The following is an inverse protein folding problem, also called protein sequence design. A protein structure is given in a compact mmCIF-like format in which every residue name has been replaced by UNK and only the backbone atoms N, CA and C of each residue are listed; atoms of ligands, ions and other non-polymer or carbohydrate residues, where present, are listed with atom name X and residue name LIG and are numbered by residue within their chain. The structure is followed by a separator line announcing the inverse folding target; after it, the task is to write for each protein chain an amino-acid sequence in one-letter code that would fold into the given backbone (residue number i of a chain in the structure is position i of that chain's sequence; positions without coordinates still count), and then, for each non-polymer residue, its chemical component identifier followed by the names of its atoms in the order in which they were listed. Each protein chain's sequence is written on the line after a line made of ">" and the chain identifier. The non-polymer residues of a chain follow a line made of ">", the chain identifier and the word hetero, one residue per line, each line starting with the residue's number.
data_IF_231881632655
#
_entry.id   IF_231881632655
#
_cell.length_a   1.000
_cell.length_b   1.000
_cell.length_c   1.000
_cell.angle_alpha   90.00
_cell.angle_beta   90.00
_cell.angle_gamma   90.00
#
_symmetry.space_group_name_H-M   'P 1'
#
loop_
_entity.id
_entity.type
_entity.pdbx_description
1 polymer ?
#
# COMPACT_ATOMS: atom_id res chain seq x y z
N UNK A 1 19.24 1.60 -13.69
CA UNK A 1 18.31 1.49 -13.07
C UNK A 1 17.38 2.44 -12.36
N UNK A 2 16.08 2.03 -12.28
CA UNK A 2 14.81 3.11 -12.16
C UNK A 2 15.43 3.31 -10.44
N UNK A 3 14.93 4.51 -10.26
CA UNK A 3 15.21 5.27 -8.83
C UNK A 3 13.94 5.87 -8.31
N UNK A 4 13.89 5.61 -7.07
CA UNK A 4 12.70 6.81 -6.18
C UNK A 4 13.21 7.97 -6.79
N UNK A 5 12.35 9.51 -7.00
CA UNK A 5 12.35 10.73 -7.29
C UNK A 5 12.21 11.16 -5.79
N UNK A 6 13.08 11.90 -5.22
CA UNK A 6 13.38 12.63 -3.62
C UNK A 6 11.73 12.46 -3.01
N UNK A 7 10.46 12.79 -3.74
CA UNK A 7 8.91 12.93 -3.17
C UNK A 7 8.56 11.37 -2.84
N UNK A 8 8.84 10.39 -3.78
CA UNK A 8 8.13 8.76 -3.30
C UNK A 8 9.51 8.18 -2.18
N UNK A 9 10.40 8.78 -2.29
CA UNK A 9 11.75 8.19 -1.13
C UNK A 9 10.84 8.82 0.28
N UNK A 10 10.84 10.14 -0.02
CA UNK A 10 10.75 10.43 1.85
C UNK A 10 8.97 9.83 1.96
N UNK A 11 8.23 9.28 1.33
CA UNK A 11 7.08 8.39 1.83
C UNK A 11 7.62 7.12 2.03
N UNK A 12 8.43 6.68 1.22
CA UNK A 12 8.50 5.23 1.24
C UNK A 12 9.33 5.25 2.93
N UNK A 13 10.01 6.07 3.07
CA UNK A 13 11.08 6.20 4.50
C UNK A 13 10.37 6.40 5.82
N UNK A 14 8.81 6.94 5.37
CA UNK A 14 8.06 6.56 6.56
C UNK A 14 7.17 5.12 6.67
N UNK A 15 7.46 4.13 6.07
CA UNK A 15 6.98 3.03 5.64
C UNK A 15 7.77 1.73 6.57
N UNK A 16 7.35 0.47 7.24
CA UNK A 16 8.26 -0.43 7.87
C UNK A 16 8.97 -0.73 6.68
N UNK A 17 10.24 -1.29 7.40
CA UNK A 17 11.69 -1.73 6.75
C UNK A 17 11.50 -2.81 5.93
N UNK A 18 10.43 -3.74 6.29
CA UNK A 18 10.04 -4.64 5.14
C UNK A 18 9.02 -4.25 4.23
N UNK A 19 8.50 -3.41 4.36
CA UNK A 19 7.72 -2.76 2.84
C UNK A 19 9.23 -1.99 2.51
N UNK A 20 9.93 -0.97 2.49
CA UNK A 20 11.07 -0.36 2.60
C UNK A 20 11.86 -1.32 1.28
N UNK A 21 12.02 -2.67 1.67
CA UNK A 21 12.81 -3.43 1.33
C UNK A 21 12.16 -4.01 0.48
N UNK A 22 10.73 -4.48 0.01
CA UNK A 22 9.88 -4.96 -0.76
C UNK A 22 9.83 -3.75 -1.79
N UNK A 23 9.69 -2.46 -1.52
CA UNK A 23 9.51 -1.72 -2.62
C UNK A 23 10.71 -1.45 -3.82
N UNK A 24 12.02 -1.34 -2.91
CA UNK A 24 13.48 -1.47 -3.56
C UNK A 24 13.31 -2.54 -4.55
N UNK A 25 12.81 -3.82 -3.84
CA UNK A 25 12.89 -4.93 -4.93
C UNK A 25 12.16 -4.69 -6.43
N UNK A 26 10.94 -4.32 -5.74
CA UNK A 26 10.12 -4.23 -7.06
C UNK A 26 10.18 -3.12 -8.00
N UNK A 27 10.80 -1.70 -7.42
CA UNK A 27 11.36 -0.58 -8.94
C UNK A 27 12.73 -1.16 -9.61
N UNK A 28 13.23 -2.54 -8.84
CA UNK A 28 14.20 -2.85 -10.04
C UNK A 28 13.85 -3.76 -11.08
N UNK A 29 12.56 -3.85 -11.05
CA UNK A 29 11.68 -4.82 -11.96
C UNK A 29 10.63 -4.19 -12.86
N UNK A 30 9.99 -2.97 -12.30
CA UNK A 30 8.81 -2.01 -12.88
C UNK A 30 9.06 -0.73 -12.21
N UNK A 31 9.02 0.03 -12.75
CA UNK A 31 8.85 1.59 -12.70
C UNK A 31 7.85 1.88 -11.78
N UNK A 32 7.94 2.56 -11.00
CA UNK A 32 7.18 2.66 -9.71
C UNK A 32 7.31 3.78 -8.98
N UNK A 33 6.16 4.48 -8.79
CA UNK A 33 5.67 5.57 -7.91
C UNK A 33 5.12 5.92 -6.24
N UNK A 34 5.76 5.93 -5.47
CA UNK A 34 5.42 6.48 -3.98
C UNK A 34 4.12 7.23 -3.94
N UNK A 35 3.16 7.00 -3.58
CA UNK A 35 1.24 7.83 -3.62
C UNK A 35 1.93 8.28 -2.04
N UNK A 36 1.33 7.07 -0.69
CA UNK A 36 1.56 7.70 0.29
C UNK A 36 2.64 6.47 1.17
N UNK A 37 3.12 6.51 2.11
CA UNK A 37 3.60 5.86 3.22
C UNK A 37 2.83 6.09 4.57
N UNK A 38 3.37 6.60 5.61
CA UNK A 38 2.17 7.26 7.03
C UNK A 38 1.16 8.70 6.42
N UNK A 39 0.28 8.16 7.34
CA UNK A 39 -0.54 9.16 7.34
C UNK A 39 -1.10 9.43 8.45
N UNK A 40 -1.59 11.05 8.84
CA UNK A 40 -1.54 11.17 10.34
C UNK A 40 -3.46 11.52 10.54
N UNK A 41 -3.99 11.30 11.32
CA UNK A 41 -5.61 10.47 11.67
C UNK A 41 -6.04 11.93 11.27
N UNK A 42 -5.65 12.79 10.81
CA UNK A 42 -6.29 14.26 10.45
C UNK A 42 -6.70 13.73 8.82
N UNK A 43 -5.71 13.10 8.29
CA UNK A 43 -5.72 13.13 6.56
C UNK A 43 -6.61 11.95 6.84
N UNK A 44 -6.36 11.19 7.37
CA UNK A 44 -7.06 9.78 7.15
C UNK A 44 -8.94 9.93 7.12
N UNK A 45 -9.23 11.22 8.30
CA UNK A 45 -10.33 11.18 8.81
C UNK A 45 -11.29 12.33 7.79
N UNK A 46 -10.38 13.08 6.78
CA UNK A 46 -10.88 13.68 5.73
C UNK A 46 -11.18 12.55 4.31
N UNK A 47 -10.21 11.62 3.90
CA UNK A 47 -10.56 10.90 3.41
C UNK A 47 -11.66 9.69 3.46
N UNK A 48 -11.96 9.29 4.86
CA UNK A 48 -13.13 8.86 5.14
C UNK A 48 -14.03 9.89 4.81
N UNK A 49 -13.92 10.78 5.15
CA UNK A 49 -15.54 11.97 4.63
C UNK A 49 -16.09 12.18 2.90
N UNK A 50 -14.77 11.61 2.51
CA UNK A 50 -14.53 11.81 1.48
C UNK A 50 -14.99 10.46 0.59
N UNK A 51 -15.26 9.47 1.00
CA UNK A 51 -15.92 8.18 1.20
C UNK A 51 -14.35 7.69 0.03
N UNK A 52 -13.38 8.08 0.55
CA UNK A 52 -12.23 7.42 -0.11
C UNK A 52 -11.18 6.14 1.02
N UNK A 53 -11.96 6.45 1.97
CA UNK A 53 -11.66 5.03 3.08
C UNK A 53 -12.78 4.57 3.94
N UNK A 54 -12.98 3.26 4.61
CA UNK A 54 -14.04 2.46 5.10
C UNK A 54 -13.47 2.89 6.95
N UNK A 55 -12.32 3.19 6.88
CA UNK A 55 -11.41 3.69 7.97
C UNK A 55 -11.40 5.15 8.68
N UNK A 56 -12.12 5.62 9.79
CA UNK A 56 -11.43 7.03 10.37
C UNK A 56 -10.23 7.80 10.79
N UNK A 57 -9.67 6.60 11.22
CA UNK A 57 -8.08 6.71 11.96
C UNK A 57 -8.75 7.39 13.22
N UNK A 58 -9.71 7.05 14.11
CA UNK A 58 -9.95 7.69 15.56
C UNK A 58 -10.80 6.31 15.91
N UNK A 59 -11.74 5.55 15.26
CA UNK A 59 -12.44 4.32 16.07
C UNK A 59 -11.70 3.53 15.62
N UNK A 60 -11.74 3.46 14.32
CA UNK A 60 -10.72 2.16 13.42
C UNK A 60 -9.21 2.83 12.56
N UNK A 61 -8.69 2.29 13.25
CA UNK A 61 -7.29 2.75 12.64
C UNK A 61 -6.92 2.51 10.86
N UNK A 62 -6.34 2.83 10.00
CA UNK A 62 -5.44 2.56 9.01
C UNK A 62 -4.01 1.59 9.30
N UNK A 63 -4.07 1.39 8.50
CA UNK A 63 -2.61 0.75 8.48
C UNK A 63 -1.06 1.37 8.39
N UNK A 64 -1.69 2.83 7.60
CA UNK A 64 -1.08 3.70 6.98
C UNK A 64 -1.12 4.77 8.46
N UNK A 65 -1.90 4.83 9.58
CA UNK A 65 -2.23 5.45 10.86
C UNK A 65 -0.63 5.24 11.64
N UNK A 66 -0.06 4.04 11.76
CA UNK A 66 0.72 3.37 12.30
C UNK A 66 2.34 4.17 12.01
N UNK A 67 3.94 4.25 13.11
CA UNK A 67 4.85 4.68 12.90
C UNK A 67 5.81 3.48 13.32
N UNK A 68 6.33 2.86 12.30
CA UNK A 68 6.21 2.75 11.23
C UNK A 68 5.13 2.51 10.18
N UNK A 69 5.02 3.12 9.10
CA UNK A 69 3.74 3.07 8.54
C UNK A 69 3.63 1.20 8.17
N UNK A 70 2.57 0.66 8.43
CA UNK A 70 2.27 -0.85 7.71
C UNK A 70 1.60 -0.72 6.47
N UNK A 71 1.56 0.26 6.03
CA UNK A 71 1.21 0.28 4.81
C UNK A 71 1.68 1.03 3.67
N UNK A 72 1.68 0.97 2.37
CA UNK A 72 1.91 1.91 1.19
C UNK A 72 0.86 1.74 -0.30
N UNK A 73 1.39 3.25 -0.70
CA UNK A 73 0.25 2.99 -1.51
C UNK A 73 1.48 3.38 -2.38
N UNK A 74 1.17 2.70 -3.50
CA UNK A 74 1.69 2.59 -4.39
C UNK A 74 1.06 2.38 -5.97
N UNK A 75 1.93 3.14 -7.16
CA UNK A 75 1.45 3.04 -8.89
C UNK A 75 2.30 2.88 -9.36
N UNK A 76 2.12 1.89 -10.59
CA UNK A 76 3.07 1.94 -11.92
C UNK A 76 3.19 3.20 -12.71
N UNK A 77 4.53 3.66 -13.59
CA UNK A 77 5.13 4.96 -13.57
C UNK A 77 3.90 5.76 -14.59
N UNK A 78 3.95 6.94 -14.97
CA UNK A 78 2.35 7.49 -15.41
C UNK A 78 1.45 7.11 -14.88
N UNK A 79 1.01 7.66 -13.61
CA UNK A 79 -0.20 7.12 -12.80
C UNK A 79 -1.22 7.30 -13.93
N UNK A 80 -1.75 5.99 -13.91
CA UNK A 80 -3.17 6.17 -14.97
C UNK A 80 -3.98 5.33 -13.81
N UNK A 81 -5.69 5.57 -13.73
CA UNK A 81 -6.22 5.29 -12.79
C UNK A 81 -7.09 4.17 -13.14
N UNK A 82 -6.58 3.42 -14.19
CA UNK A 82 -7.04 1.86 -14.70
C UNK A 82 -6.97 0.53 -13.69
N UNK A 83 -7.69 0.19 -13.48
CA UNK A 83 -7.83 -1.33 -12.47
C UNK A 83 -6.82 -2.07 -12.51
N UNK A 84 -6.89 -2.48 -13.57
CA UNK A 84 -6.61 -3.81 -14.32
C UNK A 84 -4.82 -3.49 -14.29
N UNK A 85 -4.17 -2.68 -13.93
CA UNK A 85 -2.67 -1.72 -13.74
C UNK A 85 -2.27 -2.20 -12.75
N UNK A 86 -3.47 -2.10 -11.86
CA UNK A 86 -3.06 -1.60 -10.50
C UNK A 86 -3.20 -2.98 -9.53
N UNK A 87 -3.77 -3.99 -10.22
CA UNK A 87 -4.08 -5.42 -9.83
C UNK A 87 -3.01 -5.85 -10.28
N UNK A 88 -2.50 -5.35 -11.48
CA UNK A 88 -1.19 -6.49 -12.24
C UNK A 88 -0.16 -6.10 -10.96
N UNK A 89 0.15 -4.81 -10.78
CA UNK A 89 1.48 -4.19 -9.87
C UNK A 89 1.62 -4.90 -8.24
N UNK A 90 0.22 -4.92 -8.07
CA UNK A 90 -0.35 -5.17 -6.98
C UNK A 90 0.34 -6.81 -6.22
N UNK A 91 -0.21 -7.59 -7.37
CA UNK A 91 0.13 -9.13 -7.88
C UNK A 91 1.72 -9.62 -7.74
N UNK A 92 1.92 -8.29 -8.73
CA UNK A 92 3.71 -8.48 -9.23
C UNK A 92 4.33 -8.14 -7.79
N UNK A 93 3.82 -7.09 -6.81
CA UNK A 93 4.78 -7.26 -5.19
C UNK A 93 4.34 -7.99 -4.43
N UNK A 94 3.48 -8.62 -3.98
CA UNK A 94 3.02 -9.64 -3.75
C UNK A 94 3.67 -10.71 -4.36
N UNK A 95 3.95 -11.05 -5.27
CA UNK A 95 4.83 -12.18 -5.77
C UNK A 95 6.27 -12.25 -5.27
N UNK A 96 6.83 -10.81 -5.20
CA UNK A 96 8.13 -10.84 -4.76
C UNK A 96 8.17 -10.81 -3.45
N UNK A 97 6.91 -9.77 -2.70
CA UNK A 97 6.83 -9.95 -0.95
C UNK A 97 7.14 -11.50 -0.28
N UNK A 98 6.36 -12.43 -1.33
CA UNK A 98 6.31 -13.89 -1.54
C UNK A 98 7.98 -14.69 -1.31
N UNK A 99 8.20 -14.17 -1.86
CA UNK A 99 10.10 -14.56 -1.90
C UNK A 99 10.91 -14.16 -1.48
N UNK A 100 10.70 -12.92 -0.60
CA UNK A 100 11.24 -12.44 0.81
C UNK A 100 11.03 -12.76 1.87
N UNK A 101 9.97 -13.34 1.75
CA UNK A 101 9.21 -13.93 3.14
C UNK A 101 8.32 -13.10 3.93
N UNK A 102 8.10 -12.03 3.05
CA UNK A 102 7.04 -10.79 3.77
C UNK A 102 5.61 -11.39 3.22
N UNK A 103 5.18 -11.35 4.67
CA UNK A 103 2.92 -11.29 4.04
C UNK A 103 2.40 -10.13 4.12
N UNK A 104 2.03 -10.24 3.10
CA UNK A 104 1.20 -8.82 2.58
C UNK A 104 -0.12 -9.31 2.12
N UNK A 105 -1.16 -8.28 2.38
CA UNK A 105 -2.64 -8.53 1.86
C UNK A 105 -2.92 -6.51 0.95
N UNK A 106 -3.42 -7.18 -0.13
CA UNK A 106 -3.61 -5.80 -1.13
C UNK A 106 -4.85 -5.46 -0.91
N UNK A 107 -4.93 -4.09 -1.54
CA UNK A 107 -6.32 -3.29 -1.63
C UNK A 107 -7.02 -3.59 -2.37
N UNK A 108 -6.68 -4.02 -3.73
CA UNK A 108 -7.19 -4.96 -4.47
C UNK A 108 -7.97 -6.02 -4.74
N UNK A 109 -7.82 -6.46 -3.37
CA UNK A 109 -8.16 -8.27 -2.93
C UNK A 109 -7.95 -8.36 -1.72
N UNK A 110 -9.27 -8.21 -0.90
CA UNK A 110 -9.43 -8.31 0.78
C UNK A 110 -9.41 -9.37 0.86
N UNK A 111 -10.10 -10.33 0.62
CA UNK A 111 -10.52 -11.46 0.99
C UNK A 111 -9.45 -12.38 0.46
N UNK A 112 -8.45 -12.18 -0.68
CA UNK A 112 -7.80 -12.82 -1.01
C UNK A 112 -7.80 -14.06 -2.19
N UNK A 113 -9.42 -14.10 -2.60
CA UNK A 113 -9.96 -15.06 -3.41
C UNK A 113 -9.62 -14.83 -5.27
N UNK A 114 -9.16 -14.11 -5.84
CA UNK A 114 -9.15 -13.55 -6.68
C UNK A 114 -10.47 -13.24 -7.69
N UNK A 115 -11.11 -12.72 -6.55
CA UNK A 115 -12.64 -11.88 -7.36
C UNK A 115 -12.04 -10.48 -7.12
N UNK A 116 -12.47 -10.15 -8.51
CA UNK A 116 -12.23 -8.68 -8.99
C UNK A 116 -13.72 -7.61 -8.90
N UNK A 117 -15.01 -7.75 -7.96
CA UNK A 117 -16.11 -7.33 -8.42
C UNK A 117 -15.49 -5.73 -8.67
N UNK A 118 -16.47 -4.87 -9.54
CA UNK A 118 -16.82 -3.73 -9.17
C UNK A 118 -17.66 -2.81 -7.91
N UNK A 119 -18.43 -3.51 -7.60
CA UNK A 119 -19.53 -3.33 -6.34
C UNK A 119 -18.68 -3.38 -5.41
N UNK A 120 -17.18 -4.01 -5.00
CA UNK A 120 -16.78 -4.19 -3.84
C UNK A 120 -16.08 -2.76 -4.14
N UNK A 121 -15.11 -2.34 -2.35
CA UNK A 121 -14.17 -1.21 -2.24
C UNK A 121 -12.98 -1.80 -2.79
N UNK A 122 -12.52 -1.17 -3.59
CA UNK A 122 -11.18 -1.57 -4.08
C UNK A 122 -10.67 -0.35 -4.34
N UNK A 123 -9.30 -0.67 -3.40
CA UNK A 123 -8.24 0.20 -3.28
C UNK A 123 -6.72 -0.19 -3.81
N UNK A 124 -7.04 -0.26 -4.88
CA UNK A 124 -5.54 -0.75 -6.09
C UNK A 124 -4.13 0.01 -5.22
N UNK A 125 -3.94 0.66 -4.96
CA UNK A 125 -2.71 1.27 -4.94
C UNK A 125 -2.10 0.40 -3.21
N UNK A 126 -3.35 0.01 -2.77
CA UNK A 126 -2.70 0.02 -1.56
C UNK A 126 -2.38 -1.31 -0.92
N UNK A 127 -1.07 -1.59 -0.67
CA UNK A 127 -0.71 -3.23 0.08
C UNK A 127 -0.08 -2.60 1.48
N UNK A 128 -0.53 -3.60 2.86
CA UNK A 128 -0.09 -3.49 3.65
C UNK A 128 -0.05 -4.83 4.41
N UNK A 129 1.17 -5.08 5.81
CA UNK A 129 1.97 -6.19 6.23
C UNK A 129 0.61 -6.69 6.85
N UNK A 130 0.96 -8.27 7.09
CA UNK A 130 -0.18 -8.96 7.87
C UNK A 130 1.00 -9.61 9.02
N UNK A 131 0.56 -10.23 9.94
CA UNK A 131 1.32 -10.74 10.79
C UNK A 131 2.55 -10.05 11.47
N UNK A 132 2.24 -8.84 11.21
CA UNK A 132 3.33 -7.90 12.32
C UNK A 132 2.37 -8.20 13.46
N UNK A 133 3.08 -8.27 14.60
CA UNK A 133 2.76 -7.87 15.43
C UNK A 133 2.05 -6.25 16.22
N UNK A 134 0.80 -6.32 16.20
CA UNK A 134 0.51 -4.68 16.79
C UNK A 134 0.44 -4.70 18.17
N UNK A 135 2.00 -3.92 18.03
CA UNK A 135 2.43 -3.69 19.87
C UNK A 135 1.29 -3.16 20.62
N UNK A 136 0.24 -2.86 20.45
CA UNK A 136 -1.14 -2.58 20.68
C UNK A 136 -2.27 -3.50 21.35
N UNK A 137 -1.96 -4.45 22.45
CA UNK A 137 -2.90 -5.26 23.11
C UNK A 137 -2.46 -5.00 24.39
#
# INVERSE_FOLDING_TARGET
>A
MSEFSKASRGRLDTCHPDLIRLMEEVIKHVDITILCGARSVEEQKELYRQGKSKLDGVNKMSKHNHVPSLAVDFSPWKVRWERERFIAAAYFAKGIASQMGIKVRLGCDWNADLSFDKSEFFDGPHIELVGVEDDDT
#
